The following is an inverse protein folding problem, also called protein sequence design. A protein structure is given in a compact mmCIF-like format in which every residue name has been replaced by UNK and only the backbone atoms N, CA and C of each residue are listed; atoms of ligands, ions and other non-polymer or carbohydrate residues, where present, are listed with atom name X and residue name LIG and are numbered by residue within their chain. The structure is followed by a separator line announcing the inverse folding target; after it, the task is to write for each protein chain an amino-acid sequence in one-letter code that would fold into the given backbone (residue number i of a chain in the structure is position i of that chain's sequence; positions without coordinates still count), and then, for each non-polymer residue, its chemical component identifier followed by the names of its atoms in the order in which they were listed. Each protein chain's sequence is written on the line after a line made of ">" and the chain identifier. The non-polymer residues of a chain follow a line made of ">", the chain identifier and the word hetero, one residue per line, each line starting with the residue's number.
data_IF_527503869363
#
_entry.id   IF_527503869363
#
_cell.length_a   1.000
_cell.length_b   1.000
_cell.length_c   1.000
_cell.angle_alpha   90.00
_cell.angle_beta   90.00
_cell.angle_gamma   90.00
#
_symmetry.space_group_name_H-M   'P 1'
#
loop_
_entity.id
_entity.type
_entity.pdbx_description
1 polymer ?
#
# COMPACT_ATOMS: atom_id res chain seq x y z
N UNK A 1 -23.91 -8.32 1.16
CA UNK A 1 -23.98 -8.34 -0.19
C UNK A 1 -22.83 -9.66 -0.12
N UNK A 2 -23.48 -10.99 0.09
CA UNK A 2 -22.12 -11.77 -0.08
C UNK A 2 -21.72 -12.18 -1.43
N UNK A 3 -20.94 -12.08 -1.74
CA UNK A 3 -20.19 -12.28 -3.05
C UNK A 3 -19.22 -13.89 -3.02
N UNK A 4 -19.26 -14.75 -3.60
CA UNK A 4 -18.66 -15.55 -3.88
C UNK A 4 -17.05 -15.44 -5.04
N UNK A 5 -16.28 -14.91 -4.17
CA UNK A 5 -14.88 -14.44 -4.92
C UNK A 5 -14.39 -15.36 -5.54
N UNK A 6 -13.94 -16.68 -5.15
CA UNK A 6 -13.70 -17.70 -6.14
C UNK A 6 -14.37 -17.85 -7.39
N UNK A 7 -15.93 -17.41 -7.75
CA UNK A 7 -16.28 -17.33 -8.64
C UNK A 7 -15.90 -16.29 -9.03
N UNK A 8 -16.24 -15.15 -8.91
CA UNK A 8 -16.12 -13.68 -9.58
C UNK A 8 -15.00 -12.68 -8.48
N UNK A 9 -13.49 -13.21 -8.85
CA UNK A 9 -12.18 -12.12 -8.05
C UNK A 9 -12.93 -10.87 -8.65
N UNK A 10 -12.65 -10.31 -7.30
CA UNK A 10 -12.35 -8.84 -7.34
C UNK A 10 -11.65 -7.91 -8.52
N UNK A 11 -12.24 -7.34 -8.95
CA UNK A 11 -11.15 -6.26 -10.14
C UNK A 11 -11.14 -5.04 -9.95
N UNK A 12 -10.26 -4.36 -9.39
CA UNK A 12 -9.86 -3.08 -9.05
C UNK A 12 -9.52 -2.06 -10.51
N UNK A 13 -9.88 -1.05 -10.33
CA UNK A 13 -9.69 -0.32 -11.52
C UNK A 13 -9.29 1.04 -10.98
N UNK A 14 -8.29 1.75 -11.25
CA UNK A 14 -7.69 3.03 -11.47
C UNK A 14 -9.02 3.84 -12.34
N UNK A 15 -9.38 5.01 -11.28
CA UNK A 15 -10.28 6.15 -12.13
C UNK A 15 -9.57 7.68 -11.69
N UNK A 16 -10.10 8.66 -12.67
CA UNK A 16 -9.77 9.99 -12.21
C UNK A 16 -8.51 10.28 -12.59
N UNK A 17 -7.83 10.18 -13.81
CA UNK A 17 -6.86 11.28 -14.74
C UNK A 17 -6.85 12.29 -14.71
N UNK A 18 -7.90 13.32 -14.46
CA UNK A 18 -7.77 14.54 -14.17
C UNK A 18 -6.44 15.50 -14.25
N UNK A 19 -5.96 14.65 -12.90
CA UNK A 19 -4.32 15.18 -12.62
C UNK A 19 -3.01 14.59 -13.31
N UNK A 20 -3.35 13.38 -14.47
CA UNK A 20 -2.57 12.51 -14.59
C UNK A 20 -1.55 13.37 -15.60
N UNK A 21 -0.22 13.26 -15.58
CA UNK A 21 0.71 13.98 -16.48
C UNK A 21 2.02 12.91 -16.99
N UNK A 22 2.59 13.44 -17.85
CA UNK A 22 3.79 12.80 -18.54
C UNK A 22 4.98 13.43 -17.85
N UNK A 23 5.97 12.45 -17.41
CA UNK A 23 7.11 12.48 -16.68
C UNK A 23 7.93 13.42 -17.66
N UNK A 24 8.24 13.88 -18.08
CA UNK A 24 8.79 15.08 -19.61
C UNK A 24 7.68 16.04 -19.01
N UNK A 25 6.34 16.40 -18.60
CA UNK A 25 5.60 17.96 -18.49
C UNK A 25 5.16 18.06 -16.98
N UNK A 26 6.34 17.21 -15.81
CA UNK A 26 5.96 17.36 -14.34
C UNK A 26 6.62 18.88 -14.16
N UNK A 27 5.72 19.67 -13.54
CA UNK A 27 6.23 20.66 -13.05
C UNK A 27 6.38 20.71 -11.28
N UNK A 28 7.50 21.20 -11.03
CA UNK A 28 7.32 21.58 -9.33
C UNK A 28 6.51 22.56 -8.97
N UNK A 29 6.32 22.54 -7.75
CA UNK A 29 4.85 22.81 -7.14
C UNK A 29 3.56 23.19 -7.59
N UNK A 30 3.32 21.88 -8.46
CA UNK A 30 1.94 21.37 -9.31
C UNK A 30 1.32 20.38 -7.61
N UNK A 31 0.14 21.28 -7.41
CA UNK A 31 -0.85 20.21 -6.93
C UNK A 31 -1.13 19.28 -6.85
N UNK A 32 -0.71 18.10 -7.32
CA UNK A 32 -0.96 16.41 -8.11
C UNK A 32 -1.71 15.71 -7.05
N UNK A 33 -1.47 15.43 -5.65
CA UNK A 33 -2.17 14.90 -4.92
C UNK A 33 -3.05 15.43 -3.77
N UNK A 34 -3.93 15.07 -2.94
CA UNK A 34 -4.67 14.62 -2.12
C UNK A 34 -3.81 15.26 -0.76
N UNK A 35 -3.78 16.09 0.25
CA UNK A 35 -2.71 16.36 1.68
C UNK A 35 -3.13 15.50 2.64
N UNK A 36 -3.61 14.50 2.23
CA UNK A 36 -3.67 13.13 3.55
C UNK A 36 -2.84 12.11 2.53
N UNK A 37 -2.74 11.91 1.39
CA UNK A 37 -1.86 11.38 0.27
C UNK A 37 -0.76 11.87 -0.09
N UNK A 38 -0.13 13.27 0.16
CA UNK A 38 0.61 13.97 -0.56
C UNK A 38 2.29 13.12 -0.25
N UNK A 39 2.78 13.36 -0.69
CA UNK A 39 4.43 12.79 -0.81
C UNK A 39 5.58 14.07 -0.43
N UNK A 40 6.31 13.92 0.36
CA UNK A 40 6.80 15.40 1.25
C UNK A 40 7.32 15.99 0.04
N UNK A 41 8.16 15.67 -1.15
CA UNK A 41 8.92 16.28 -2.22
C UNK A 41 7.55 16.87 -3.01
N UNK A 42 6.42 16.74 -2.80
CA UNK A 42 5.46 17.69 -3.42
C UNK A 42 5.00 18.58 -2.18
N UNK A 43 5.30 18.87 -1.06
CA UNK A 43 4.75 19.42 0.17
C UNK A 43 6.22 20.36 0.00
N UNK A 44 7.27 20.07 -0.14
CA UNK A 44 8.75 20.65 -0.22
C UNK A 44 8.50 21.61 -1.79
N UNK A 45 7.95 20.98 -3.06
CA UNK A 45 8.37 21.76 -3.79
C UNK A 45 9.32 21.42 -4.76
N UNK A 46 9.80 20.09 -4.40
CA UNK A 46 11.50 19.06 -4.87
C UNK A 46 10.93 18.89 -6.31
N UNK A 47 11.69 18.55 -7.01
CA UNK A 47 11.35 17.64 -8.17
C UNK A 47 10.91 16.44 -8.09
N UNK A 48 9.95 16.12 -8.73
CA UNK A 48 9.02 15.40 -8.91
C UNK A 48 8.66 14.45 -9.73
N UNK A 49 8.33 12.80 -9.50
CA UNK A 49 8.78 11.94 -10.45
C UNK A 49 7.23 10.81 -10.64
N UNK A 50 7.48 9.86 -10.46
CA UNK A 50 6.39 8.54 -10.65
C UNK A 50 6.52 7.83 -9.15
N UNK A 51 7.42 8.35 -8.37
CA UNK A 51 7.73 7.52 -6.99
C UNK A 51 6.52 8.60 -5.76
N UNK A 52 5.96 9.71 -6.18
CA UNK A 52 5.09 10.17 -5.30
C UNK A 52 3.66 9.53 -4.93
N UNK A 53 3.33 8.84 -6.25
CA UNK A 53 1.98 7.39 -6.81
C UNK A 53 2.65 6.34 -5.64
N UNK A 54 4.05 6.44 -5.53
CA UNK A 54 3.91 4.84 -4.96
C UNK A 54 3.87 5.55 -2.94
N UNK A 55 4.24 6.52 -2.55
CA UNK A 55 3.81 7.06 -1.50
C UNK A 55 2.56 7.03 -1.49
N UNK A 56 1.51 8.13 -2.04
CA UNK A 56 -0.02 7.53 -1.94
C UNK A 56 -0.29 6.19 -1.98
N UNK A 57 -0.07 5.15 -2.79
CA UNK A 57 -0.21 3.96 -2.82
C UNK A 57 0.42 3.27 -1.10
N UNK A 58 1.17 4.09 -0.14
CA UNK A 58 1.76 3.47 0.62
C UNK A 58 0.80 3.46 2.23
N UNK A 59 0.42 5.17 1.90
CA UNK A 59 -0.84 5.82 2.60
C UNK A 59 -2.07 4.96 2.65
N UNK A 60 -2.39 4.91 1.13
CA UNK A 60 -3.59 3.57 1.22
C UNK A 60 -3.77 2.29 1.45
N UNK A 61 -2.14 1.82 1.47
CA UNK A 61 -2.53 0.43 1.61
C UNK A 61 -2.36 0.11 3.15
N UNK A 62 -1.38 1.00 4.02
CA UNK A 62 -1.41 1.55 5.46
C UNK A 62 -2.91 1.51 5.83
N UNK A 63 -4.15 2.44 5.56
CA UNK A 63 -5.23 2.60 5.58
C UNK A 63 -6.00 1.39 5.26
N UNK A 64 -5.97 0.28 4.45
CA UNK A 64 -6.75 -0.99 4.02
C UNK A 64 -6.25 -1.58 5.32
N UNK A 65 -4.56 -1.75 5.11
CA UNK A 65 -4.19 -3.01 6.18
C UNK A 65 -4.62 -2.96 7.44
N UNK A 66 -4.62 -1.42 7.77
CA UNK A 66 -4.96 -1.14 9.76
C UNK A 66 -6.80 -1.67 9.86
N UNK A 67 -7.62 -1.18 8.85
CA UNK A 67 -8.85 -1.16 8.88
C UNK A 67 -9.73 -1.19 9.80
N UNK A 68 -8.89 -0.95 11.48
CA UNK A 68 -8.95 -1.08 13.10
C UNK A 68 -8.10 -0.84 13.49
N UNK A 69 -8.44 -0.72 14.80
CA UNK A 69 -7.19 0.01 16.54
C UNK A 69 -6.42 -1.40 16.37
N UNK A 70 -5.24 -1.59 16.88
CA UNK A 70 -4.42 -2.86 16.94
C UNK A 70 -4.49 -3.47 18.17
N UNK A 71 -5.81 -2.94 18.53
CA UNK A 71 -6.33 -3.66 19.72
C UNK A 71 -7.56 -3.87 19.37
N UNK A 72 -7.82 -4.87 19.01
CA UNK A 72 -9.53 -5.19 18.02
C UNK A 72 -9.95 -6.59 18.78
N UNK A 73 -9.81 -6.87 20.07
CA UNK A 73 -10.76 -7.81 20.86
C UNK A 73 -11.91 -7.14 21.34
N UNK A 74 -13.29 -7.60 21.25
CA UNK A 74 -14.45 -7.36 21.93
C UNK A 74 -14.80 -8.29 23.16
N UNK A 75 -13.71 -9.01 23.44
CA UNK A 75 -13.32 -9.55 25.02
C UNK A 75 -12.08 -9.43 25.78
N UNK A 76 -11.91 -9.40 26.56
CA UNK A 76 -11.03 -9.21 27.84
C UNK A 76 -9.92 -10.68 27.22
N UNK A 77 -10.69 -11.64 26.63
CA UNK A 77 -9.75 -13.11 26.44
C UNK A 77 -9.18 -13.12 25.18
N UNK A 78 -9.94 -12.56 24.13
CA UNK A 78 -9.34 -12.06 23.08
C UNK A 78 -8.35 -11.02 23.03
N UNK A 79 -7.71 -9.98 24.17
CA UNK A 79 -6.69 -9.05 24.42
C UNK A 79 -5.77 -10.12 25.30
N UNK A 80 -5.79 -11.46 25.17
CA UNK A 80 -4.85 -12.00 26.13
C UNK A 80 -3.81 -12.94 25.41
N UNK A 81 -4.93 -13.37 24.18
CA UNK A 81 -4.34 -14.23 23.08
C UNK A 81 -3.25 -13.93 22.41
N UNK A 82 -2.11 -14.28 22.17
CA UNK A 82 -1.02 -14.09 21.15
C UNK A 82 -1.34 -14.08 19.83
N UNK A 83 -1.16 -12.85 19.13
CA UNK A 83 -2.03 -13.01 17.73
C UNK A 83 -0.61 -14.63 17.19
N UNK A 84 -1.43 -14.62 16.13
CA UNK A 84 -1.02 -16.20 15.59
C UNK A 84 0.38 -16.51 14.97
N UNK A 85 1.14 -16.88 15.41
CA UNK A 85 2.96 -16.63 14.79
C UNK A 85 2.46 -16.42 13.03
N UNK A 86 1.66 -16.72 12.41
CA UNK A 86 1.50 -16.61 10.76
C UNK A 86 0.68 -14.93 10.51
N UNK A 87 0.15 -14.49 11.50
CA UNK A 87 -0.68 -13.17 11.75
C UNK A 87 0.49 -12.25 12.05
N UNK A 88 1.30 -12.88 12.54
CA UNK A 88 3.03 -11.73 13.33
C UNK A 88 3.85 -11.66 11.93
N UNK A 89 4.07 -12.64 11.25
CA UNK A 89 4.72 -12.76 9.91
C UNK A 89 4.04 -12.09 9.03
N UNK A 90 2.83 -11.94 8.24
CA UNK A 90 2.01 -11.33 7.74
C UNK A 90 2.07 -9.68 8.02
N UNK A 91 2.21 -9.27 9.55
CA UNK A 91 2.46 -8.22 9.70
C UNK A 91 3.84 -7.52 9.40
N UNK A 92 5.27 -8.31 9.78
CA UNK A 92 5.78 -8.15 9.36
C UNK A 92 6.47 -7.76 8.29
N UNK A 93 6.41 -8.66 7.58
CA UNK A 93 6.08 -8.28 6.02
C UNK A 93 5.48 -7.20 4.86
N UNK A 94 4.14 -6.85 6.00
CA UNK A 94 3.15 -6.17 5.39
C UNK A 94 4.24 -4.28 5.92
N UNK A 95 4.84 -4.24 7.09
CA UNK A 95 5.70 -3.38 7.86
C UNK A 95 6.72 -3.18 6.96
N UNK A 96 7.65 -4.36 6.70
CA UNK A 96 8.50 -4.24 5.37
C UNK A 96 8.01 -3.65 4.21
N UNK A 97 6.58 -3.92 3.54
CA UNK A 97 6.45 -3.25 2.16
C UNK A 97 6.57 -1.94 2.60
N UNK A 98 5.78 -1.34 3.45
CA UNK A 98 5.19 -0.03 4.01
C UNK A 98 6.77 0.84 4.02
N UNK A 99 7.50 0.26 5.01
CA UNK A 99 8.97 0.85 5.05
C UNK A 99 9.69 1.63 3.39
N UNK A 100 9.28 0.40 2.46
CA UNK A 100 10.20 0.58 1.40
C UNK A 100 9.33 1.61 0.31
N UNK A 101 8.04 1.38 0.75
CA UNK A 101 7.04 2.58 -0.34
C UNK A 101 7.12 4.00 0.22
N UNK A 102 7.20 3.77 1.75
CA UNK A 102 6.90 5.49 2.49
C UNK A 102 8.45 5.72 2.69
N UNK A 103 9.71 5.64 2.01
CA UNK A 103 10.99 5.94 1.83
C UNK A 103 11.27 7.84 1.54
N UNK A 104 11.59 8.26 2.47
CA UNK A 104 11.54 9.72 2.60
C UNK A 104 12.14 10.42 1.18
N UNK A 105 13.45 9.38 0.62
CA UNK A 105 13.86 9.97 -0.23
C UNK A 105 13.18 9.36 -1.75
N UNK A 106 12.89 9.73 -2.30
CA UNK A 106 12.01 9.41 -3.79
C UNK A 106 12.97 8.62 -4.38
N UNK A 107 14.28 8.71 -4.53
CA UNK A 107 15.55 7.58 -5.55
C UNK A 107 15.12 6.27 -5.01
N UNK A 108 15.31 6.22 -3.72
CA UNK A 108 15.28 4.97 -3.00
C UNK A 108 14.12 4.12 -2.50
N UNK A 109 12.85 4.85 -2.61
CA UNK A 109 11.15 4.49 -2.86
C UNK A 109 11.35 3.29 -3.95
N UNK A 110 10.69 2.31 -3.64
CA UNK A 110 10.55 1.21 -4.28
C UNK A 110 9.33 1.36 -5.25
N UNK A 111 10.11 0.88 -6.91
CA UNK A 111 8.90 1.12 -7.93
C UNK A 111 8.02 -0.26 -7.84
N UNK A 112 7.04 -0.15 -9.10
CA UNK A 112 5.59 -0.80 -9.07
C UNK A 112 6.00 -2.61 -9.49
N UNK A 113 6.71 -2.69 -10.38
CA UNK A 113 7.58 -3.96 -11.04
C UNK A 113 8.60 -4.72 -9.47
N UNK A 114 9.17 -3.70 -8.42
CA UNK A 114 9.75 -4.22 -7.35
C UNK A 114 8.90 -5.06 -6.48
N UNK A 115 7.60 -4.34 -5.83
CA UNK A 115 6.07 -3.77 -5.44
C UNK A 115 5.86 -5.92 -5.70
N UNK A 116 5.53 -5.76 -6.84
CA UNK A 116 5.09 -7.04 -7.44
C UNK A 116 5.62 -8.45 -6.81
N UNK A 117 6.80 -8.04 -6.57
CA UNK A 117 8.16 -9.67 -6.11
C UNK A 117 8.73 -9.34 -4.62
N UNK A 118 7.88 -8.60 -3.64
CA UNK A 118 7.84 -8.48 -2.47
C UNK A 118 6.94 -9.69 -1.74
N UNK A 119 7.69 -10.59 -0.72
CA UNK A 119 7.33 -11.28 -0.36
C UNK A 119 5.96 -10.99 0.04
N UNK A 120 5.60 -10.17 0.72
CA UNK A 120 4.08 -9.80 1.04
C UNK A 120 3.32 -9.90 -0.25
N UNK A 121 2.93 -9.73 -1.08
CA UNK A 121 2.26 -10.18 -2.31
C UNK A 121 2.51 -11.00 -2.93
N UNK A 122 4.01 -11.62 -3.12
CA UNK A 122 3.77 -12.80 -3.80
C UNK A 122 3.33 -14.44 -2.72
N UNK A 123 3.17 -14.04 -1.47
CA UNK A 123 2.29 -14.93 -0.69
C UNK A 123 0.90 -15.43 -1.03
N UNK A 124 0.30 -14.23 -1.28
CA UNK A 124 -0.70 -14.31 -1.45
C UNK A 124 -0.96 -14.35 -3.47
N UNK A 125 -0.08 -14.50 -4.42
CA UNK A 125 -0.13 -14.60 -5.64
C UNK A 125 -0.01 -15.86 -6.16
N UNK A 126 0.92 -16.47 -5.03
CA UNK A 126 1.07 -18.24 -5.44
C UNK A 126 0.09 -19.09 -4.98
N UNK A 127 -0.96 -19.96 -6.47
CA UNK A 127 -2.08 -20.65 -6.13
C UNK A 127 -1.08 -21.48 -5.36
N UNK A 128 -2.30 -21.49 -4.09
CA UNK A 128 -2.43 -23.08 -3.14
C UNK A 128 -2.73 -24.02 -4.54
N UNK A 129 -1.39 -24.80 -4.68
CA UNK A 129 -1.36 -26.41 -4.82
C UNK A 129 -2.52 -27.22 -4.34
N UNK A 130 -3.96 -27.29 -4.80
CA UNK A 130 -4.97 -28.20 -4.14
C UNK A 130 -4.30 -29.38 -3.82
N UNK A 131 -3.78 -30.14 -3.23
CA UNK A 131 -3.51 -32.24 -3.24
C UNK A 131 -4.71 -32.24 -3.10
#
# INVERSE_FOLDING_TARGET
>A
MLVNQKKYPFKVKLIDLGLASEMSSLRKNRLVQPLIYRAPEVMLGLPLTAAIDIWSLGCLAATLYLGRQPYGGFTEYEMVFPVNDEEKLDLVLFVDLLIKMLHLEPGKRITPQQILKIRFLTSFLTPVKNH
#
